data_IF_919759441077
#
_entry.id   IF_919759441077
#
_cell.length_a   1.000
_cell.length_b   1.000
_cell.length_c   1.000
_cell.angle_alpha   90.00
_cell.angle_beta   90.00
_cell.angle_gamma   90.00
#
_symmetry.space_group_name_H-M   'P 1'
#
loop_
_entity.id
_entity.type
_entity.pdbx_description
1 polymer ?
#
# COMPACT_ATOMS: atom_id res chain seq x y z
N UNK A 1 22.31 -7.90 -58.91
CA UNK A 1 20.96 -8.73 -58.61
C UNK A 1 20.24 -8.35 -57.11
N UNK A 2 19.26 -8.48 -56.53
CA UNK A 2 19.08 -8.37 -55.15
C UNK A 2 17.70 -9.81 -54.80
N UNK A 3 17.76 -10.26 -53.91
CA UNK A 3 16.99 -11.50 -53.47
C UNK A 3 16.05 -10.72 -53.56
N UNK A 4 14.63 -11.98 -54.11
CA UNK A 4 13.36 -12.08 -54.41
C UNK A 4 12.77 -11.83 -52.46
N UNK A 5 11.86 -10.79 -52.85
CA UNK A 5 11.39 -10.81 -50.93
C UNK A 5 11.00 -11.70 -50.48
N UNK A 6 10.51 -12.79 -50.94
CA UNK A 6 9.95 -13.39 -50.38
C UNK A 6 10.73 -15.01 -49.88
N UNK A 7 11.92 -14.78 -50.97
CA UNK A 7 13.38 -15.52 -50.61
C UNK A 7 14.05 -14.80 -49.12
N UNK A 8 14.08 -13.48 -49.29
CA UNK A 8 14.63 -13.15 -47.78
C UNK A 8 13.81 -13.37 -46.53
N UNK A 9 12.44 -12.86 -47.09
CA UNK A 9 11.35 -13.31 -45.65
C UNK A 9 11.59 -14.86 -45.12
N UNK A 10 11.77 -15.69 -46.01
CA UNK A 10 11.36 -17.28 -45.67
C UNK A 10 13.13 -17.40 -44.69
N UNK A 11 14.40 -17.31 -45.38
CA UNK A 11 15.45 -17.17 -44.84
C UNK A 11 15.39 -16.33 -43.61
N UNK A 12 15.12 -15.16 -43.25
CA UNK A 12 14.99 -14.79 -42.15
C UNK A 12 14.21 -15.11 -40.66
N UNK A 13 12.89 -16.08 -40.97
CA UNK A 13 11.83 -16.66 -40.55
C UNK A 13 12.60 -18.17 -40.02
N UNK A 14 13.39 -18.56 -41.00
CA UNK A 14 14.49 -19.38 -40.18
C UNK A 14 15.42 -19.25 -39.37
N UNK A 15 16.25 -17.64 -39.57
CA UNK A 15 16.78 -17.43 -38.44
C UNK A 15 16.65 -16.71 -37.27
N UNK A 16 15.77 -16.70 -37.88
CA UNK A 16 15.06 -16.14 -36.21
C UNK A 16 13.97 -16.92 -35.70
N UNK A 17 13.90 -17.94 -35.95
CA UNK A 17 13.22 -19.30 -35.34
C UNK A 17 12.61 -19.24 -33.88
N UNK A 18 13.63 -18.87 -33.07
CA UNK A 18 13.75 -19.20 -31.72
C UNK A 18 13.12 -18.00 -31.26
N UNK A 19 13.62 -16.64 -31.89
CA UNK A 19 13.12 -15.58 -31.06
C UNK A 19 11.39 -15.37 -31.70
N UNK A 20 11.36 -15.59 -32.95
CA UNK A 20 9.19 -16.03 -33.05
C UNK A 20 8.94 -16.67 -32.10
N UNK A 21 9.15 -17.19 -31.66
CA UNK A 21 8.51 -18.23 -30.40
C UNK A 21 7.95 -17.23 -29.31
N UNK A 22 9.21 -16.65 -29.03
CA UNK A 22 8.86 -15.36 -27.89
C UNK A 22 7.77 -14.23 -28.19
N UNK A 23 7.08 -14.67 -29.44
CA UNK A 23 6.19 -13.15 -29.81
C UNK A 23 5.17 -13.38 -29.26
N UNK A 24 4.55 -14.68 -28.33
CA UNK A 24 3.30 -14.26 -27.99
C UNK A 24 3.45 -14.18 -26.80
N UNK A 25 4.64 -14.69 -25.49
CA UNK A 25 4.96 -14.20 -24.26
C UNK A 25 5.26 -12.70 -24.20
N UNK A 26 5.94 -12.01 -25.11
CA UNK A 26 6.46 -10.73 -25.33
C UNK A 26 5.29 -9.95 -25.70
N UNK A 27 3.98 -10.18 -26.24
CA UNK A 27 2.43 -9.62 -26.16
C UNK A 27 1.94 -9.65 -25.05
N UNK A 28 1.98 -10.82 -24.00
CA UNK A 28 1.31 -10.93 -23.04
C UNK A 28 2.04 -10.13 -22.01
N UNK A 29 2.88 -10.12 -21.79
CA UNK A 29 3.96 -9.12 -21.15
C UNK A 29 3.48 -8.19 -21.38
N UNK A 30 3.78 -7.36 -22.59
CA UNK A 30 3.56 -5.71 -22.88
C UNK A 30 1.72 -5.69 -22.25
N UNK A 31 0.98 -6.47 -22.70
CA UNK A 31 -0.68 -6.59 -22.54
C UNK A 31 -0.83 -5.64 -20.88
N UNK A 32 -0.11 -7.16 -20.38
CA UNK A 32 -0.64 -7.27 -18.32
C UNK A 32 0.43 -5.51 -18.67
N UNK A 33 1.55 -5.35 -19.08
CA UNK A 33 2.58 -3.77 -18.20
C UNK A 33 1.58 -2.69 -18.98
N UNK A 34 0.58 -2.43 -19.96
CA UNK A 34 -0.18 -1.70 -20.00
C UNK A 34 -1.44 -1.52 -18.73
N UNK A 35 -2.03 -2.88 -18.28
CA UNK A 35 -2.61 -2.75 -17.54
C UNK A 35 -2.46 -2.44 -16.26
N UNK A 36 -1.09 -2.83 -15.98
CA UNK A 36 -0.63 -2.17 -14.61
C UNK A 36 -0.37 -0.49 -14.75
N UNK A 37 0.59 0.23 -15.93
CA UNK A 37 0.44 1.26 -16.04
C UNK A 37 -1.08 1.87 -15.80
N UNK A 38 -1.90 1.60 -16.16
CA UNK A 38 -2.93 2.25 -16.31
C UNK A 38 -3.21 2.21 -14.59
N UNK A 39 -3.29 2.04 -13.99
CA UNK A 39 -3.24 1.75 -12.29
C UNK A 39 -2.51 2.23 -11.58
N UNK A 40 -1.34 2.66 -12.36
CA UNK A 40 -0.24 3.31 -11.65
C UNK A 40 -0.61 4.86 -11.98
N UNK A 41 -1.30 5.33 -13.41
CA UNK A 41 -1.74 6.47 -13.88
C UNK A 41 -3.46 7.18 -13.24
N UNK A 42 -3.79 6.38 -12.51
CA UNK A 42 -5.03 6.63 -12.24
C UNK A 42 -5.31 7.48 -10.96
N UNK A 43 -6.29 7.91 -11.02
CA UNK A 43 -6.79 8.86 -9.97
C UNK A 43 -6.71 8.14 -8.29
N UNK A 44 -7.02 7.00 -8.26
CA UNK A 44 -6.32 5.72 -7.00
C UNK A 44 -5.30 5.10 -7.24
N UNK A 45 -4.31 5.57 -7.73
CA UNK A 45 -3.23 5.06 -7.98
C UNK A 45 -1.89 4.81 -6.19
N UNK A 46 -1.40 3.60 -6.50
CA UNK A 46 -0.56 3.20 -5.41
C UNK A 46 -0.05 4.35 -4.42
N UNK A 47 0.61 5.80 -5.34
CA UNK A 47 1.32 6.59 -4.63
C UNK A 47 0.01 7.37 -3.81
N UNK A 48 -1.14 7.93 -4.73
CA UNK A 48 -2.02 8.62 -4.17
C UNK A 48 -2.68 7.78 -2.62
N UNK A 49 -2.80 6.75 -2.44
CA UNK A 49 -3.55 5.95 -1.87
C UNK A 49 -2.57 6.13 -0.91
N UNK A 50 -0.95 5.48 -1.07
CA UNK A 50 -0.63 5.26 0.38
C UNK A 50 0.27 7.11 1.07
N UNK A 51 0.14 7.66 -0.20
CA UNK A 51 0.60 9.33 0.47
C UNK A 51 -0.64 9.88 1.48
N UNK A 52 -2.10 9.25 1.18
CA UNK A 52 -3.24 10.02 1.78
C UNK A 52 -3.97 9.12 2.82
N UNK A 53 -2.90 8.11 3.42
CA UNK A 53 -2.94 7.05 4.54
C UNK A 53 -3.64 7.64 5.85
N UNK A 54 -2.45 8.75 5.99
CA UNK A 54 -2.30 9.29 7.44
C UNK A 54 -3.65 10.32 7.30
N UNK A 55 -3.92 11.13 6.68
CA UNK A 55 -5.20 12.06 6.33
C UNK A 55 -6.51 10.77 6.59
N UNK A 56 -6.54 9.86 6.23
CA UNK A 56 -7.96 8.95 6.26
C UNK A 56 -7.94 8.43 7.33
N UNK A 57 -6.52 7.98 8.07
CA UNK A 57 -6.93 7.87 9.96
C UNK A 57 -7.35 8.67 10.67
N UNK A 58 -7.07 10.36 9.92
CA UNK A 58 -7.05 11.73 10.72
C UNK A 58 -8.74 12.02 10.77
N UNK A 59 -9.01 12.06 9.45
CA UNK A 59 -10.43 11.96 9.14
C UNK A 59 -11.68 10.99 9.99
N UNK A 60 -10.74 9.60 9.92
CA UNK A 60 -11.67 7.95 10.80
C UNK A 60 -11.97 8.80 12.01
N UNK A 61 -10.38 9.24 12.74
CA UNK A 61 -10.65 9.61 14.39
C UNK A 61 -11.95 10.88 14.03
N UNK A 62 -11.60 11.65 13.62
CA UNK A 62 -12.39 12.85 14.06
C UNK A 62 -13.74 12.70 13.88
N UNK A 63 -14.49 12.02 12.97
CA UNK A 63 -15.82 11.34 12.22
C UNK A 63 -15.85 10.18 13.12
N UNK A 64 -14.99 9.28 14.15
CA UNK A 64 -15.53 8.94 15.22
C UNK A 64 -15.62 10.10 16.78
N UNK A 65 -14.67 10.85 17.08
CA UNK A 65 -15.00 12.13 18.09
C UNK A 65 -15.97 13.01 17.88
N UNK A 66 -16.34 12.97 16.44
CA UNK A 66 -17.78 13.52 16.27
C UNK A 66 -18.98 13.48 16.64
N UNK A 67 -18.78 11.96 16.12
CA UNK A 67 -19.79 11.02 16.72
C UNK A 67 -20.17 10.08 17.79
N UNK A 68 -18.96 10.36 18.65
CA UNK A 68 -19.10 9.60 19.80
C UNK A 68 -20.41 9.33 20.37
N UNK A 69 -21.70 10.35 21.37
CA UNK A 69 -22.38 10.35 21.85
C UNK A 69 -23.17 9.63 21.62
N UNK A 70 -23.63 9.70 19.95
CA UNK A 70 -24.19 9.04 19.16
C UNK A 70 -24.02 7.81 18.86
N UNK A 71 -22.88 7.00 18.88
CA UNK A 71 -22.28 6.11 18.48
C UNK A 71 -22.42 5.46 20.10
N UNK A 72 -22.22 5.68 21.38
CA UNK A 72 -21.99 5.49 22.40
C UNK A 72 -23.55 5.00 23.00
N UNK A 73 -24.06 5.94 22.47
CA UNK A 73 -26.09 5.51 23.24
C UNK A 73 -26.33 4.69 22.15
N UNK A 74 -26.17 4.22 21.19
CA UNK A 74 -26.55 2.79 20.42
C UNK A 74 -25.76 1.80 20.78
N UNK A 75 -24.69 1.88 21.09
CA UNK A 75 -24.16 0.89 21.69
C UNK A 75 -24.50 0.26 23.23
N UNK A 76 -24.80 1.13 23.99
CA UNK A 76 -25.61 1.05 25.07
C UNK A 76 -27.49 0.46 24.69
N UNK A 77 -27.51 1.13 24.16
CA UNK A 77 -29.17 0.65 23.69
C UNK A 77 -28.83 -0.34 23.23
N UNK A 78 -27.99 -1.21 22.38
CA UNK A 78 -27.83 -2.79 21.72
C UNK A 78 -27.55 -3.67 22.55
N UNK A 79 -26.25 -3.03 23.22
CA UNK A 79 -25.28 -3.67 24.06
C UNK A 79 -25.79 -3.83 26.17
N UNK A 80 -26.28 -3.27 26.29
CA UNK A 80 -26.82 -2.65 27.33
C UNK A 80 -25.02 -1.91 28.19
N UNK A 81 -25.95 -1.44 29.79
CA UNK A 81 -25.17 -0.52 30.22
C UNK A 81 -23.74 -1.04 30.54
N UNK A 82 -22.13 -0.40 30.20
CA UNK A 82 -21.44 -1.42 30.51
C UNK A 82 -20.72 -0.59 32.07
N UNK A 83 -20.90 -1.73 33.37
CA UNK A 83 -20.00 -1.38 34.68
C UNK A 83 -18.90 -1.00 34.51
N UNK A 84 -18.84 0.20 34.78
CA UNK A 84 -17.17 0.67 34.98
C UNK A 84 -17.23 0.31 36.24
N UNK A 85 -16.05 -1.13 36.82
CA UNK A 85 -15.64 -0.67 38.33
C UNK A 85 -14.81 0.35 38.28
N UNK A 86 -14.93 0.97 38.97
CA UNK A 86 -13.77 1.67 39.81
C UNK A 86 -13.01 1.59 40.62
N UNK A 87 -12.83 -0.04 40.52
CA UNK A 87 -11.10 -0.52 41.34
C UNK A 87 -9.73 -0.37 40.69
N UNK A 88 -9.39 0.99 40.73
CA UNK A 88 -8.43 1.75 40.48
C UNK A 88 -7.59 0.60 40.29
N UNK A 89 -6.44 0.24 38.93
CA UNK A 89 -5.78 -0.30 39.57
C UNK A 89 -4.33 -0.11 40.03
N UNK A 90 -4.47 -0.04 41.56
CA UNK A 90 -3.45 0.52 42.90
C UNK A 90 -3.13 -1.24 43.53
N UNK A 91 -2.50 -1.79 42.38
CA UNK A 91 -1.68 -3.01 43.06
C UNK A 91 -0.11 -2.72 42.25
N UNK A 92 0.64 -1.88 43.58
CA UNK A 92 2.20 -2.07 42.89
C UNK A 92 2.98 -2.85 41.63
N UNK A 93 3.18 -1.68 40.77
CA UNK A 93 4.48 -2.27 40.30
C UNK A 93 5.79 -0.97 40.55
N UNK A 94 6.23 -0.61 41.85
CA UNK A 94 7.47 0.32 41.68
C UNK A 94 8.01 -0.46 41.65
N UNK A 95 8.50 -0.86 40.38
CA UNK A 95 10.28 -0.70 40.19
C UNK A 95 9.91 -1.21 38.68
N UNK A 96 11.69 -0.54 37.79
CA UNK A 96 11.78 0.07 36.74
C UNK A 96 11.35 0.86 35.68
N UNK A 97 11.46 2.09 36.26
CA UNK A 97 11.76 3.41 35.51
C UNK A 97 12.88 4.07 34.80
N UNK A 98 13.59 2.70 34.20
CA UNK A 98 14.83 3.14 33.50
C UNK A 98 14.73 4.65 32.46
N UNK A 99 15.45 5.51 33.18
CA UNK A 99 15.95 6.57 32.69
C UNK A 99 17.02 6.64 31.07
N UNK A 100 15.80 6.83 30.21
CA UNK A 100 15.85 6.78 28.80
C UNK A 100 16.35 8.05 28.68
N UNK A 101 18.05 8.51 28.66
CA UNK A 101 18.65 9.75 28.09
C UNK A 101 18.67 9.58 26.77
N UNK A 102 17.69 10.71 26.34
CA UNK A 102 17.87 10.85 25.32
C UNK A 102 19.15 11.41 24.56
N UNK A 103 20.71 11.48 24.26
CA UNK A 103 21.51 12.03 23.64
C UNK A 103 20.80 12.26 22.13
N UNK A 104 21.34 13.70 21.99
CA UNK A 104 21.00 13.97 20.65
C UNK A 104 22.65 13.87 20.25
N UNK A 105 23.39 13.60 19.56
CA UNK A 105 24.10 13.40 18.39
C UNK A 105 23.65 13.88 17.26
N UNK A 106 24.57 15.27 16.98
CA UNK A 106 24.09 15.91 15.68
C UNK A 106 25.75 15.27 15.21
N UNK A 107 25.56 14.76 14.14
CA UNK A 107 26.22 14.10 13.41
C UNK A 107 26.38 15.01 12.04
N UNK A 108 27.23 16.35 11.72
CA UNK A 108 27.66 16.88 10.89
C UNK A 108 28.26 15.94 10.29
N UNK A 109 28.23 15.58 8.58
CA UNK A 109 28.90 15.21 7.29
C UNK A 109 29.37 16.17 6.22
N UNK A 110 30.53 15.78 6.35
CA UNK A 110 31.24 17.26 5.29
C UNK A 110 30.37 16.72 4.34
#
# INVERSE_FOLDING_TARGET
VKPCSNYCLNVVKGCLANQADLNTEWKYLMDALVAVADRIDGPYNVDTVIGTIHMRISEAISNLQENKDSITAKVFQGCGNPKISTKGSSSEDKKRRGKVTLEAKSSAVA
#
